data_IF_393732238143
#
_entry.id   IF_393732238143
#
_cell.length_a   1.000
_cell.length_b   1.000
_cell.length_c   1.000
_cell.angle_alpha   90.00
_cell.angle_beta   90.00
_cell.angle_gamma   90.00
#
_symmetry.space_group_name_H-M   'P 1'
#
loop_
_entity.id
_entity.type
_entity.pdbx_description
1 polymer ?
#
# COMPACT_ATOMS: atom_id res chain seq x y z
N UNK A 1 -7.10 24.33 -15.18
CA UNK A 1 -6.72 23.50 -14.10
C UNK A 1 -5.77 23.20 -13.76
N UNK A 2 -4.19 23.39 -12.66
CA UNK A 2 -3.00 22.54 -12.59
C UNK A 2 -4.03 21.19 -11.90
N UNK A 3 -4.65 20.31 -11.70
CA UNK A 3 -4.91 19.03 -10.92
C UNK A 3 -3.95 18.50 -10.01
N UNK A 4 -3.51 19.01 -8.81
CA UNK A 4 -2.62 18.13 -7.66
C UNK A 4 -2.88 17.61 -7.28
N UNK A 5 -3.68 16.77 -7.96
CA UNK A 5 -3.83 15.02 -7.54
C UNK A 5 -3.20 14.19 -7.22
N UNK A 6 -2.65 13.54 -6.24
CA UNK A 6 -1.94 12.30 -5.88
C UNK A 6 -2.71 11.15 -6.00
N UNK A 7 -2.77 10.47 -6.70
CA UNK A 7 -3.77 8.80 -7.05
C UNK A 7 -2.77 7.97 -6.35
N UNK A 8 -3.14 6.97 -5.17
CA UNK A 8 -2.75 6.04 -4.58
C UNK A 8 -3.46 4.89 -4.63
N UNK A 9 -3.22 3.78 -4.56
CA UNK A 9 -3.70 2.49 -4.26
C UNK A 9 -2.80 1.83 -3.26
N UNK A 10 -4.01 1.14 -2.58
CA UNK A 10 -3.29 0.51 -1.08
C UNK A 10 -3.88 -0.92 -1.08
N UNK A 11 -3.01 -1.97 -0.93
CA UNK A 11 -3.58 -3.00 -0.46
C UNK A 11 -3.01 -3.83 0.74
N UNK A 12 -3.42 -4.88 0.81
CA UNK A 12 -3.37 -5.92 2.22
C UNK A 12 -3.92 -7.12 2.33
N UNK A 13 -2.71 -7.92 2.97
CA UNK A 13 -3.14 -9.19 3.19
C UNK A 13 -2.82 -9.65 4.25
N UNK A 14 -3.36 -10.63 5.13
CA UNK A 14 -3.06 -11.40 5.99
C UNK A 14 -3.31 -12.89 5.81
N UNK A 15 -2.75 -13.88 6.89
CA UNK A 15 -2.52 -15.38 6.76
C UNK A 15 -2.61 -15.87 8.09
N UNK A 16 -4.26 -15.64 7.69
CA UNK A 16 -5.42 -15.97 9.63
C UNK A 16 -5.08 -14.64 9.70
N UNK A 17 -5.84 -14.84 11.09
CA UNK A 17 -6.91 -13.85 11.95
C UNK A 17 -6.60 -14.26 13.29
N UNK A 18 -5.70 -13.76 13.97
CA UNK A 18 -4.51 -12.50 13.67
C UNK A 18 -3.39 -13.29 12.80
N UNK A 19 -2.81 -13.20 12.53
CA UNK A 19 -1.55 -13.93 11.65
C UNK A 19 -0.93 -12.72 10.99
N UNK A 20 0.67 -13.55 10.70
CA UNK A 20 1.59 -12.53 9.87
C UNK A 20 1.14 -11.74 8.16
N UNK A 21 1.22 -10.69 8.13
CA UNK A 21 0.45 -9.78 7.14
C UNK A 21 1.51 -9.09 6.56
N UNK A 22 1.17 -8.70 5.27
CA UNK A 22 1.76 -7.69 4.05
C UNK A 22 0.76 -6.67 3.96
N UNK A 23 1.84 -5.12 3.85
CA UNK A 23 0.65 -3.97 3.18
C UNK A 23 1.50 -3.33 2.18
N UNK A 24 0.86 -2.88 1.31
CA UNK A 24 1.09 -2.62 -0.19
C UNK A 24 0.61 -1.18 -0.46
N UNK A 25 1.49 0.31 -1.02
CA UNK A 25 1.18 1.16 -1.39
C UNK A 25 1.85 1.63 -3.02
N UNK A 26 1.19 1.45 -3.73
CA UNK A 26 1.57 2.32 -5.13
C UNK A 26 0.79 3.18 -5.25
N UNK A 27 1.72 4.65 -5.34
CA UNK A 27 1.73 5.98 -5.88
C UNK A 27 1.68 6.12 -7.31
N UNK A 28 0.37 5.99 -8.00
CA UNK A 28 0.83 6.37 -9.52
C UNK A 28 1.32 7.45 -9.72
N UNK A 29 0.98 8.87 -9.28
CA UNK A 29 1.37 9.82 -9.67
C UNK A 29 2.88 9.88 -9.50
N UNK A 30 3.77 9.24 -8.76
CA UNK A 30 5.50 9.68 -8.41
C UNK A 30 5.57 7.99 -8.98
N UNK A 31 4.77 7.36 -9.65
CA UNK A 31 5.43 5.37 -10.06
C UNK A 31 6.51 5.13 -8.83
N UNK A 32 6.29 5.25 -7.62
CA UNK A 32 6.61 4.95 -6.43
C UNK A 32 6.01 3.62 -5.49
N UNK A 33 6.44 2.88 -5.11
CA UNK A 33 5.98 1.25 -4.78
C UNK A 33 6.55 1.29 -3.34
N UNK A 34 5.66 1.13 -2.13
CA UNK A 34 6.11 0.92 -1.05
C UNK A 34 5.32 -0.52 -0.68
N UNK A 35 6.24 -1.40 0.54
CA UNK A 35 5.87 -2.56 1.05
C UNK A 35 6.20 -2.87 2.55
N UNK A 36 5.14 -2.94 3.21
CA UNK A 36 6.04 -3.80 4.34
C UNK A 36 5.56 -5.01 5.29
N UNK A 37 6.22 -5.83 5.86
CA UNK A 37 5.86 -6.99 6.31
C UNK A 37 5.33 -6.38 8.04
N UNK A 38 4.00 -7.16 8.41
CA UNK A 38 3.59 -6.45 9.66
C UNK A 38 2.78 -7.76 10.48
N UNK A 39 2.84 -7.85 11.23
CA UNK A 39 2.61 -9.06 12.28
C UNK A 39 3.50 -9.75 12.72
N UNK A 40 4.75 -9.16 13.68
CA UNK A 40 5.60 -10.60 14.08
C UNK A 40 4.91 -11.16 15.51
#
# INVERSE_FOLDING_TARGET
>A
MTNNEIVVYTDGGSRGNPGPAGIGVWIETLNKKYGEFIGK
#
